data_IF_572860459731
#
_entry.id   IF_572860459731
#
_cell.length_a   1.000
_cell.length_b   1.000
_cell.length_c   1.000
_cell.angle_alpha   90.00
_cell.angle_beta   90.00
_cell.angle_gamma   90.00
#
_symmetry.space_group_name_H-M   'P 1'
#
loop_
_entity.id
_entity.type
_entity.pdbx_description
1 polymer ?
#
# COMPACT_ATOMS: atom_id res chain seq x y z
N UNK A 1 6.10 -19.27 10.88
CA UNK A 1 5.00 -18.67 9.99
C UNK A 1 5.33 -19.29 8.52
N UNK A 2 4.48 -19.04 8.04
CA UNK A 2 4.69 -19.49 6.61
C UNK A 2 5.11 -18.57 5.53
N UNK A 3 6.06 -18.08 5.80
CA UNK A 3 6.81 -17.08 4.93
C UNK A 3 6.70 -17.02 3.20
N UNK A 4 6.89 -17.94 2.81
CA UNK A 4 6.98 -18.40 1.21
C UNK A 4 5.36 -17.77 0.95
N UNK A 5 4.32 -18.73 1.62
CA UNK A 5 3.05 -18.24 1.22
C UNK A 5 2.61 -16.92 1.37
N UNK A 6 3.36 -16.12 2.34
CA UNK A 6 3.04 -15.05 2.32
C UNK A 6 4.02 -13.76 1.42
N UNK A 7 5.14 -14.45 1.47
CA UNK A 7 5.90 -13.78 0.17
C UNK A 7 4.95 -13.51 -1.23
N UNK A 8 4.69 -14.73 -1.64
CA UNK A 8 4.05 -15.03 -2.63
C UNK A 8 2.30 -14.14 -2.74
N UNK A 9 2.07 -13.68 -1.65
CA UNK A 9 0.74 -12.76 -1.30
C UNK A 9 0.86 -11.97 -1.73
N UNK A 10 2.42 -11.63 -1.29
CA UNK A 10 3.01 -9.91 -1.77
C UNK A 10 3.37 -9.83 -2.82
N UNK A 11 3.82 -10.87 -3.82
CA UNK A 11 3.89 -10.96 -5.16
C UNK A 11 2.38 -10.62 -6.27
N UNK A 12 1.49 -11.21 -5.48
CA UNK A 12 0.32 -11.20 -6.12
C UNK A 12 -0.33 -10.07 -6.05
N UNK A 13 -0.09 -9.33 -4.76
CA UNK A 13 -0.83 -7.95 -4.75
C UNK A 13 -0.39 -7.39 -5.53
N UNK A 14 0.75 -6.89 -5.49
CA UNK A 14 1.94 -6.26 -6.71
C UNK A 14 1.09 -6.34 -7.68
N UNK A 15 0.76 -7.21 -8.58
CA UNK A 15 0.58 -7.74 -9.50
C UNK A 15 -1.06 -7.63 -9.72
N UNK A 16 -2.38 -7.34 -8.88
CA UNK A 16 -2.98 -7.49 -8.53
C UNK A 16 -3.10 -5.36 -8.35
N UNK A 17 -2.20 -5.18 -7.99
CA UNK A 17 -2.75 -3.77 -8.03
C UNK A 17 -2.13 -2.83 -9.37
N UNK A 18 -1.31 -3.41 -9.88
CA UNK A 18 -0.29 -2.96 -11.18
C UNK A 18 -1.60 -3.29 -12.55
N UNK A 19 -2.07 -4.17 -12.29
CA UNK A 19 -3.65 -4.11 -13.28
C UNK A 19 -4.78 -3.16 -12.63
N UNK A 20 -4.95 -2.92 -11.25
CA UNK A 20 -5.93 -2.27 -10.97
C UNK A 20 -5.40 -0.28 -11.27
N UNK A 21 -3.98 -0.31 -11.70
CA UNK A 21 -3.60 1.32 -12.09
C UNK A 21 -3.33 1.10 -13.84
N UNK A 22 -3.53 0.03 -14.58
CA UNK A 22 -3.68 0.02 -15.83
C UNK A 22 -4.61 0.87 -16.37
N UNK A 23 -3.92 1.71 -17.40
CA UNK A 23 -5.14 2.62 -18.41
C UNK A 23 -5.95 3.59 -17.73
N UNK A 24 -5.74 4.00 -16.62
CA UNK A 24 -5.95 5.29 -15.72
C UNK A 24 -4.95 6.55 -16.19
N UNK A 25 -5.37 7.60 -16.50
CA UNK A 25 -5.21 8.94 -16.94
C UNK A 25 -4.76 9.41 -15.68
N UNK A 26 -3.71 10.72 -15.66
CA UNK A 26 -3.61 11.44 -14.91
C UNK A 26 -5.19 12.25 -14.49
N UNK A 27 -5.87 13.17 -15.01
CA UNK A 27 -7.42 13.15 -14.58
C UNK A 27 -7.94 12.01 -13.40
N UNK A 28 -8.01 11.10 -14.51
CA UNK A 28 -8.84 9.50 -13.76
C UNK A 28 -8.38 9.60 -12.49
N UNK A 29 -6.78 9.29 -12.42
CA UNK A 29 -6.35 9.43 -11.21
C UNK A 29 -6.31 10.35 -10.11
N UNK A 30 -6.90 11.43 -10.32
CA UNK A 30 -6.93 12.57 -9.91
C UNK A 30 -8.68 12.82 -8.94
N UNK A 31 -9.48 11.90 -9.72
CA UNK A 31 -10.60 12.50 -9.09
C UNK A 31 -10.99 11.76 -7.68
N UNK A 32 -11.74 12.44 -7.10
CA UNK A 32 -12.38 11.68 -5.84
C UNK A 32 -13.67 11.88 -6.37
N UNK A 33 -14.26 10.72 -5.76
CA UNK A 33 -15.79 10.60 -5.91
C UNK A 33 -15.93 11.76 -4.81
N UNK A 34 -16.25 11.66 -3.75
CA UNK A 34 -16.61 12.20 -2.67
C UNK A 34 -15.06 13.75 -1.80
N UNK A 35 -15.19 14.85 -1.36
CA UNK A 35 -14.29 15.57 -1.05
C UNK A 35 -13.05 14.80 -0.12
N UNK A 36 -13.99 13.90 1.24
CA UNK A 36 -13.35 13.26 2.00
C UNK A 36 -12.30 11.69 2.04
N UNK A 37 -13.16 11.30 0.24
CA UNK A 37 -12.36 9.91 -0.33
C UNK A 37 -10.79 10.33 -0.52
N UNK A 38 -10.17 9.28 -0.78
CA UNK A 38 -8.91 9.13 -1.43
C UNK A 38 -9.30 8.93 -3.35
N UNK A 39 -8.89 9.81 -3.75
CA UNK A 39 -8.20 9.37 -5.08
C UNK A 39 -7.29 8.04 -5.33
N UNK A 40 -7.19 7.66 -6.79
CA UNK A 40 -6.24 6.59 -7.23
C UNK A 40 -4.57 7.32 -6.92
N UNK A 41 -4.43 8.62 -7.44
CA UNK A 41 -3.20 8.99 -7.00
C UNK A 41 -3.02 9.08 -5.62
N UNK A 42 -3.62 9.41 -4.80
CA UNK A 42 -3.61 9.30 -3.41
C UNK A 42 -3.50 7.84 -2.54
N UNK A 43 -3.89 7.09 -3.16
CA UNK A 43 -3.96 5.45 -2.46
C UNK A 43 -1.94 5.11 -3.60
N UNK A 44 -2.37 5.24 -4.42
CA UNK A 44 -0.43 5.05 -4.91
C UNK A 44 0.19 5.63 -4.11
N UNK A 45 0.58 6.86 -4.24
CA UNK A 45 1.19 7.78 -3.12
C UNK A 45 1.08 7.23 -1.94
N UNK A 46 0.27 6.61 -1.41
CA UNK A 46 0.03 6.07 0.41
C UNK A 46 0.88 4.70 0.15
N UNK A 47 0.88 4.34 -0.35
CA UNK A 47 1.62 3.20 -0.90
C UNK A 47 2.71 3.00 -0.85
N UNK A 48 3.34 3.84 -1.68
CA UNK A 48 5.06 4.10 -2.09
C UNK A 48 5.39 4.72 -0.72
N UNK A 49 4.47 5.55 0.35
CA UNK A 49 5.35 5.79 1.28
C UNK A 49 5.40 4.44 2.50
N UNK A 50 4.22 4.20 2.55
CA UNK A 50 3.97 2.42 3.83
C UNK A 50 5.12 1.73 3.52
N UNK A 51 5.46 1.69 1.85
CA UNK A 51 6.60 0.48 1.18
C UNK A 51 7.67 0.92 1.75
N UNK A 52 8.24 2.33 2.28
CA UNK A 52 9.58 2.60 2.55
C UNK A 52 9.96 3.04 3.65
N UNK A 53 8.91 3.86 4.34
CA UNK A 53 9.10 4.54 5.58
C UNK A 53 7.96 3.91 6.97
N UNK A 54 7.17 3.04 6.42
CA UNK A 54 6.42 1.79 7.33
C UNK A 54 6.86 0.28 7.34
N UNK A 55 6.18 -0.75 6.51
CA UNK A 55 6.34 -1.87 6.54
C UNK A 55 8.01 -2.33 6.69
N UNK A 56 8.65 -1.80 5.36
CA UNK A 56 10.21 -2.07 5.12
C UNK A 56 10.84 -1.91 6.38
N UNK A 57 10.64 -0.30 6.77
CA UNK A 57 11.50 0.27 7.55
C UNK A 57 11.30 -0.32 8.75
N UNK A 58 10.03 -0.62 9.92
CA UNK A 58 10.04 -1.32 10.85
C UNK A 58 10.11 -2.61 10.60
N UNK A 59 10.03 -3.21 9.32
CA UNK A 59 10.68 -4.85 9.78
C UNK A 59 11.86 -5.03 9.74
N UNK A 60 12.61 -4.31 9.36
CA UNK A 60 14.24 -4.99 9.50
C UNK A 60 14.51 -3.55 10.55
N UNK A 61 14.11 -2.84 11.08
CA UNK A 61 13.81 -2.10 12.47
C UNK A 61 13.89 -3.22 13.59
N UNK A 62 13.21 -4.29 13.39
CA UNK A 62 12.58 -5.01 14.52
C UNK A 62 13.44 -6.16 14.16
N UNK A 63 13.93 -6.51 12.95
CA UNK A 63 14.80 -7.85 12.87
C UNK A 63 16.48 -7.55 13.11
N UNK A 64 16.78 -6.57 12.91
CA UNK A 64 18.06 -5.88 12.80
C UNK A 64 18.72 -4.64 13.61
N UNK A 65 17.78 -3.93 13.89
CA UNK A 65 18.62 -2.47 14.29
C UNK A 65 17.53 -1.79 15.63
N UNK A 66 17.39 -2.70 16.64
CA UNK A 66 16.67 -2.36 17.66
C UNK A 66 17.10 -1.79 18.61
N UNK A 67 19.18 -1.21 18.48
CA UNK A 67 19.49 -0.36 19.38
C UNK A 67 19.24 0.98 18.68
N UNK A 68 18.99 1.09 17.83
CA UNK A 68 18.70 2.72 17.10
C UNK A 68 17.25 3.05 17.60
N UNK A 69 16.25 3.97 17.06
CA UNK A 69 15.77 4.59 17.85
C UNK A 69 14.45 4.57 16.65
N UNK A 70 12.86 4.17 17.30
CA UNK A 70 12.18 3.43 16.67
C UNK A 70 11.50 4.72 15.10
N UNK A 71 11.56 4.72 14.31
CA UNK A 71 11.00 5.83 13.36
C UNK A 71 9.95 5.97 13.57
N UNK A 72 9.05 7.30 13.68
CA UNK A 72 7.96 8.07 13.83
C UNK A 72 7.56 8.29 12.36
N UNK A 73 6.09 8.07 12.17
CA UNK A 73 5.34 7.91 10.88
C UNK A 73 4.12 8.86 11.24
N UNK A 74 3.54 9.50 10.20
CA UNK A 74 2.30 10.40 10.21
C UNK A 74 1.45 9.87 8.64
N UNK A 75 1.25 8.45 8.49
CA UNK A 75 0.67 8.32 7.10
C UNK A 75 -0.47 8.85 7.03
N UNK A 76 -1.37 9.14 7.93
CA UNK A 76 -2.79 9.65 7.58
C UNK A 76 -2.76 11.09 7.51
N UNK A 77 -1.54 11.82 7.89
CA UNK A 77 -1.41 13.16 7.61
C UNK A 77 -0.56 13.59 6.56
N UNK A 78 0.67 12.75 5.70
CA UNK A 78 1.37 12.93 5.07
C UNK A 78 0.38 12.40 3.69
N UNK A 79 -0.87 12.11 3.78
CA UNK A 79 -1.49 12.56 2.20
C UNK A 79 -1.71 14.50 2.29
N UNK A 80 -2.13 15.21 3.11
CA UNK A 80 -2.04 16.39 2.97
C UNK A 80 -0.89 17.28 2.74
N UNK A 81 -0.03 16.85 3.75
CA UNK A 81 1.56 17.77 3.88
C UNK A 81 1.93 17.40 2.46
N UNK A 82 2.48 16.20 2.23
CA UNK A 82 2.74 15.75 0.96
C UNK A 82 2.28 15.80 -0.24
N UNK A 83 1.18 16.76 -0.08
CA UNK A 83 0.07 17.08 -1.07
C UNK A 83 -0.24 15.89 -2.15
N UNK A 84 -0.31 14.75 -2.06
CA UNK A 84 0.01 13.29 -3.03
C UNK A 84 -1.10 13.94 -4.31
N UNK A 85 -2.45 14.39 -3.80
CA UNK A 85 -2.98 14.61 -5.18
C UNK A 85 -2.69 15.95 -6.41
N UNK A 86 -1.59 16.10 -5.96
CA UNK A 86 -0.65 17.17 -7.01
C UNK A 86 0.81 16.56 -7.76
N UNK A 87 0.80 15.43 -7.27
CA UNK A 87 1.73 14.49 -8.06
C UNK A 87 1.46 13.80 -9.31
N UNK A 88 2.59 13.40 -9.94
CA UNK A 88 2.58 12.47 -11.20
C UNK A 88 2.33 11.23 -11.26
N UNK A 89 1.14 10.52 -11.50
CA UNK A 89 0.71 9.42 -11.69
C UNK A 89 1.68 8.44 -11.94
N UNK A 90 1.99 8.78 -13.20
CA UNK A 90 3.10 7.96 -14.09
C UNK A 90 4.34 7.80 -13.03
N UNK A 91 4.78 9.18 -12.72
CA UNK A 91 6.28 8.82 -12.04
C UNK A 91 6.18 8.51 -10.29
N UNK A 92 4.98 8.48 -10.16
CA UNK A 92 4.54 7.32 -8.41
C UNK A 92 4.42 6.62 -8.88
N UNK A 93 3.81 5.95 -9.93
CA UNK A 93 3.40 4.27 -10.33
C UNK A 93 5.17 3.79 -10.15
N UNK A 94 5.83 3.94 -11.26
CA UNK A 94 7.48 3.44 -11.72
C UNK A 94 8.29 3.75 -10.25
N UNK A 95 8.15 5.22 -9.11
CA UNK A 95 8.54 4.76 -7.34
C UNK A 95 7.94 3.38 -7.07
N UNK A 96 6.44 3.38 -6.77
CA UNK A 96 5.96 2.46 -6.24
C UNK A 96 6.37 1.21 -6.54
N UNK A 97 6.59 0.37 -8.04
CA UNK A 97 7.40 -0.27 -7.97
C UNK A 97 8.29 -0.85 -8.21
N UNK A 98 9.20 0.34 -7.99
CA UNK A 98 10.81 0.53 -8.14
C UNK A 98 11.27 -0.17 -6.15
N UNK A 99 10.44 0.44 -5.65
CA UNK A 99 10.23 0.34 -4.42
C UNK A 99 10.23 -1.26 -4.05
N UNK A 100 8.49 -1.62 -4.64
CA UNK A 100 8.44 -2.77 -4.26
C UNK A 100 9.44 -4.28 -4.65
N UNK A 101 9.95 -4.33 -5.91
CA UNK A 101 11.21 -4.84 -6.30
C UNK A 101 12.29 -4.59 -5.64
N UNK A 102 12.57 -3.85 -4.92
CA UNK A 102 13.70 -3.51 -3.70
C UNK A 102 13.62 -4.51 -2.30
N UNK A 103 11.94 -4.13 -2.14
CA UNK A 103 11.52 -4.92 -0.92
C UNK A 103 11.47 -6.51 -1.24
N UNK A 104 10.84 -7.07 -2.25
CA UNK A 104 10.62 -8.39 -2.45
C UNK A 104 11.71 -9.17 -2.52
N UNK A 105 13.49 -8.65 -3.37
CA UNK A 105 14.56 -8.71 -3.34
C UNK A 105 15.11 -9.21 -2.29
N UNK A 106 14.75 -7.76 -1.17
CA UNK A 106 15.46 -8.21 0.38
C UNK A 106 14.58 -9.06 0.86
N UNK A 107 13.32 -9.14 1.41
CA UNK A 107 13.02 -10.21 1.60
C UNK A 107 13.19 -11.36 1.24
N UNK A 108 13.75 -11.93 0.27
CA UNK A 108 14.29 -13.08 0.05
C UNK A 108 15.31 -13.67 0.48
N UNK A 109 16.28 -12.78 1.33
CA UNK A 109 17.29 -13.10 2.17
C UNK A 109 16.66 -13.50 3.75
N UNK A 110 15.65 -13.02 3.81
CA UNK A 110 14.75 -13.49 5.24
C UNK A 110 14.06 -14.29 5.39
N UNK A 111 13.90 -15.65 4.66
CA UNK A 111 13.79 -17.12 4.68
C UNK A 111 14.23 -17.62 5.72
N UNK A 112 15.25 -17.50 6.50
CA UNK A 112 15.94 -18.07 8.07
C UNK A 112 15.81 -16.79 9.17
N UNK A 113 14.85 -15.52 8.89
CA UNK A 113 14.58 -15.05 9.82
C UNK A 113 14.36 -15.40 11.00
N UNK A 114 13.94 -14.87 12.54
CA UNK A 114 13.44 -15.11 13.84
C UNK A 114 12.12 -14.24 13.62
N UNK A 115 11.01 -14.68 12.97
CA UNK A 115 9.78 -13.83 12.95
C UNK A 115 9.13 -13.82 14.07
N UNK A 116 9.59 -14.79 15.52
CA UNK A 116 8.97 -14.26 16.72
C UNK A 116 10.08 -12.93 17.29
N UNK A 117 11.48 -12.48 17.01
CA UNK A 117 11.95 -11.10 16.80
C UNK A 117 11.01 -10.58 17.40
N UNK A 118 10.65 -9.69 18.63
CA UNK A 118 9.83 -9.17 19.30
C UNK A 118 10.29 -7.52 19.39
N UNK A 119 9.67 -5.95 19.01
CA UNK A 119 10.03 -4.76 19.87
C UNK A 119 8.53 -4.73 20.36
N UNK A 120 9.27 -4.23 21.18
CA UNK A 120 8.12 -3.39 22.48
C UNK A 120 8.13 -1.95 22.70
N UNK A 121 7.33 -1.47 23.17
CA UNK A 121 7.10 0.08 22.94
C UNK A 121 5.60 0.44 23.50
N UNK A 122 5.50 1.85 23.95
CA UNK A 122 4.47 2.02 24.98
C UNK A 122 3.18 1.62 24.45
N UNK A 123 3.04 1.33 23.03
CA UNK A 123 2.00 0.99 22.44
C UNK A 123 1.44 -0.23 21.99
N UNK A 124 2.37 -1.07 22.93
CA UNK A 124 2.81 -2.91 22.67
C UNK A 124 3.69 -3.62 21.98
N UNK A 125 3.49 -4.87 21.72
CA UNK A 125 4.49 -5.70 21.64
C UNK A 125 4.05 -5.71 19.74
N UNK A 126 5.18 -6.14 19.33
CA UNK A 126 5.04 -6.02 17.77
C UNK A 126 6.01 -7.34 17.05
N UNK A 127 5.49 -8.51 17.03
CA UNK A 127 6.32 -9.56 16.55
C UNK A 127 6.65 -8.99 14.80
N UNK A 128 7.99 -9.58 14.93
CA UNK A 128 8.47 -9.32 13.10
C UNK A 128 7.37 -10.12 12.17
N UNK A 129 6.75 -11.20 12.68
CA UNK A 129 6.15 -11.99 11.80
C UNK A 129 4.83 -11.06 11.37
N UNK A 130 3.95 -10.91 12.77
CA UNK A 130 2.99 -9.58 12.43
C UNK A 130 3.24 -8.79 11.25
N UNK A 131 4.22 -7.81 11.86
CA UNK A 131 4.68 -6.52 10.96
C UNK A 131 4.67 -7.25 9.57
N UNK A 132 5.46 -8.14 9.16
CA UNK A 132 4.84 -9.03 7.85
C UNK A 132 3.79 -9.46 7.14
N UNK A 133 3.06 -9.76 7.81
CA UNK A 133 1.91 -9.88 7.78
C UNK A 133 0.79 -9.18 7.27
N UNK A 134 0.77 -7.81 8.13
CA UNK A 134 0.42 -6.73 8.00
C UNK A 134 -0.04 -5.99 6.93
N UNK A 135 1.98 -5.96 6.41
CA UNK A 135 2.18 -5.48 5.39
C UNK A 135 1.04 -5.69 3.82
N UNK A 136 0.75 -7.27 4.07
CA UNK A 136 0.48 -7.95 3.04
C UNK A 136 -1.03 -8.13 3.25
N UNK A 137 -1.71 -7.82 4.16
CA UNK A 137 -3.31 -7.37 4.85
C UNK A 137 -3.36 -5.54 4.47
N UNK A 138 -2.54 -4.87 4.21
CA UNK A 138 -2.41 -3.52 3.97
C UNK A 138 -2.84 -3.52 2.64
N UNK A 139 -1.65 -3.82 1.69
CA UNK A 139 -1.98 -4.17 0.21
C UNK A 139 -3.72 -4.60 -0.13
N UNK A 140 -4.02 -5.80 0.46
CA UNK A 140 -5.51 -6.14 0.31
C UNK A 140 -6.39 -4.93 0.81
N UNK A 141 -6.46 -4.12 1.80
CA UNK A 141 -7.28 -3.23 2.41
C UNK A 141 -7.13 -2.03 0.52
N UNK A 142 -6.03 -1.55 0.15
CA UNK A 142 -5.88 -0.38 -0.45
C UNK A 142 -6.02 -1.43 -2.06
N UNK A 143 -5.89 -2.89 -2.03
CA UNK A 143 -6.69 -2.94 -3.37
C UNK A 143 -8.56 -3.34 -3.12
N UNK A 144 -8.94 -3.85 -2.27
CA UNK A 144 -10.36 -2.92 -2.16
C UNK A 144 -10.98 -1.80 -2.40
N UNK A 145 -10.00 -1.01 -2.11
CA UNK A 145 -9.91 0.92 -2.11
C UNK A 145 -10.00 0.83 -3.82
N UNK A 146 -8.63 0.30 -4.28
CA UNK A 146 -8.49 0.80 -5.61
C UNK A 146 -9.88 0.32 -6.77
N UNK A 147 -10.32 -1.06 -5.83
CA UNK A 147 -11.53 -1.49 -6.81
C UNK A 147 -12.58 -0.70 -6.97
N UNK A 148 -12.70 0.13 -5.54
CA UNK A 148 -14.09 0.90 -5.80
C UNK A 148 -13.65 2.14 -5.94
N UNK A 149 -12.61 2.76 -6.06
CA UNK A 149 -12.07 3.72 -6.72
C UNK A 149 -12.45 3.74 -8.85
N UNK A 150 -12.14 2.26 -8.88
CA UNK A 150 -12.63 2.35 -10.32
C UNK A 150 -13.98 1.71 -10.33
N UNK A 151 -14.73 1.70 -9.67
CA UNK A 151 -15.94 1.29 -10.01
C UNK A 151 -16.79 3.04 -9.82
N UNK A 152 -16.24 3.70 -9.15
CA UNK A 152 -17.06 5.17 -8.65
C UNK A 152 -16.26 6.06 -9.90
N UNK A 153 -15.08 5.84 -10.55
CA UNK A 153 -14.91 6.05 -12.29
C UNK A 153 -15.71 5.96 -13.10
N UNK A 154 -16.23 4.62 -13.11
CA UNK A 154 -17.18 3.53 -14.24
C UNK A 154 -18.50 4.46 -14.14
N UNK A 155 -18.98 4.78 -12.95
CA UNK A 155 -20.41 5.58 -12.67
C UNK A 155 -19.86 7.02 -13.39
N UNK A 156 -19.09 7.70 -13.00
CA UNK A 156 -19.23 8.80 -13.50
C UNK A 156 -18.90 9.39 -15.00
N UNK A 157 -17.97 8.66 -15.46
CA UNK A 157 -17.97 8.62 -16.74
C UNK A 157 -18.97 7.99 -17.89
N UNK A 158 -19.98 7.40 -16.81
CA UNK A 158 -21.14 6.39 -18.01
C UNK A 158 -22.48 7.44 -17.59
N UNK A 159 -22.50 8.47 -16.45
CA UNK A 159 -23.24 9.37 -16.71
C UNK A 159 -24.19 9.97 -17.76
N UNK A 160 -25.29 10.49 -18.19
CA UNK A 160 -26.39 10.04 -17.11
C UNK A 160 -26.93 9.16 -16.33
N UNK A 161 -26.29 7.48 -17.37
CA UNK A 161 -26.83 6.16 -17.41
C UNK A 161 -26.39 5.70 -15.96
N UNK A 162 -27.19 4.86 -14.84
CA UNK A 162 -26.56 4.17 -13.96
C UNK A 162 -26.37 3.03 -14.10
N UNK A 163 -25.69 2.42 -13.27
CA UNK A 163 -24.90 1.36 -13.29
C UNK A 163 -25.73 -0.11 -12.22
N UNK A 164 -26.59 0.52 -11.47
CA UNK A 164 -27.55 -0.59 -10.70
C UNK A 164 -27.31 -2.05 -11.21
N UNK A 165 -27.64 -1.62 -12.13
CA UNK A 165 -28.04 -3.60 -13.16
C UNK A 165 -26.73 -4.31 -11.96
N UNK A 166 -25.15 -3.73 -11.88
CA UNK A 166 -24.14 -4.51 -11.32
C UNK A 166 -24.31 -4.75 -10.01
N UNK A 167 -25.45 -4.35 -9.42
CA UNK A 167 -25.65 -4.63 -8.27
C UNK A 167 -25.11 -3.74 -7.30
N UNK A 168 -25.22 -3.70 -5.92
CA UNK A 168 -24.79 -3.02 -4.73
C UNK A 168 -23.58 -3.94 -3.98
N UNK A 169 -22.48 -4.01 -3.84
CA UNK A 169 -21.34 -4.33 -3.38
C UNK A 169 -21.11 -4.83 -1.69
#
# INVERSE_FOLDING_TARGET
>A
MKFEMLYEELVNSTEMIQALLAGISQEEAQFKPTPDAWSILEVVYHLYDEEREDFREHLDFILNRQDEEWHQINPQAWVTERKYNKQDFSEMQEKLFAERKKSLEWLKDLSGANWDKTYTSEFGSVPAGEMFASWIAHDNLHIRQLVELRRAKIENITQPYAIAYAGDW
#
